data_IF_799160653872
#
_entry.id   IF_799160653872
#
_cell.length_a   1.000
_cell.length_b   1.000
_cell.length_c   1.000
_cell.angle_alpha   90.00
_cell.angle_beta   90.00
_cell.angle_gamma   90.00
#
_symmetry.space_group_name_H-M   'P 1'
#
loop_
_entity.id
_entity.type
_entity.pdbx_description
1 polymer ?
#
# COMPACT_ATOMS: atom_id res chain seq x y z
N UNK A 1 51.44 12.90 -43.98
CA UNK A 1 51.82 12.81 -42.81
C UNK A 1 50.79 12.47 -41.50
N UNK A 2 50.63 12.09 -40.27
CA UNK A 2 49.76 12.18 -39.40
C UNK A 2 50.31 13.57 -38.95
N UNK A 3 49.14 14.18 -38.28
CA UNK A 3 49.24 14.98 -37.19
C UNK A 3 49.75 15.00 -36.20
N UNK A 4 51.24 15.66 -35.45
CA UNK A 4 51.66 15.14 -34.25
C UNK A 4 50.67 15.79 -33.37
N UNK A 5 50.01 15.24 -32.51
CA UNK A 5 49.08 16.44 -31.75
C UNK A 5 50.60 16.53 -30.20
N UNK A 6 50.40 18.00 -30.26
CA UNK A 6 51.31 18.38 -28.91
C UNK A 6 50.38 18.41 -27.81
N UNK A 7 51.49 17.57 -26.47
CA UNK A 7 50.77 17.32 -25.47
C UNK A 7 50.37 19.01 -24.36
N UNK A 8 48.69 18.99 -24.56
CA UNK A 8 48.23 20.62 -23.64
C UNK A 8 49.04 20.48 -22.48
N UNK A 9 49.48 21.81 -22.04
CA UNK A 9 49.76 22.32 -20.37
C UNK A 9 48.42 23.03 -19.80
N UNK A 10 48.89 23.22 -18.63
CA UNK A 10 47.43 24.12 -17.37
C UNK A 10 47.37 25.32 -18.36
N UNK A 11 48.76 25.88 -18.57
CA UNK A 11 48.06 27.11 -18.97
C UNK A 11 47.44 27.50 -20.44
N UNK A 12 47.55 26.66 -21.41
CA UNK A 12 46.39 26.30 -22.45
C UNK A 12 44.95 26.02 -22.44
N UNK A 13 45.20 25.35 -21.33
CA UNK A 13 44.05 25.00 -21.23
C UNK A 13 42.93 26.00 -19.91
N UNK A 14 43.42 26.61 -18.85
CA UNK A 14 43.13 27.82 -18.06
C UNK A 14 43.01 28.51 -19.25
N UNK A 15 43.44 29.33 -20.05
CA UNK A 15 43.32 30.50 -21.29
C UNK A 15 42.55 30.29 -22.34
N UNK A 16 42.07 29.14 -22.35
CA UNK A 16 41.44 28.67 -23.26
C UNK A 16 39.45 29.59 -22.82
N UNK A 17 39.45 30.66 -23.36
CA UNK A 17 38.05 31.11 -23.29
C UNK A 17 37.08 30.54 -23.98
N UNK A 18 35.36 30.70 -23.65
CA UNK A 18 34.65 30.11 -24.63
C UNK A 18 34.40 30.70 -25.80
N UNK A 19 33.97 29.94 -26.95
CA UNK A 19 33.41 30.87 -27.98
C UNK A 19 32.04 30.39 -27.82
N UNK A 20 31.06 31.19 -29.35
CA UNK A 20 29.77 30.76 -29.53
C UNK A 20 29.81 29.11 -30.23
N UNK A 21 30.87 28.23 -30.33
CA UNK A 21 30.72 27.36 -30.63
C UNK A 21 32.16 26.24 -29.46
N UNK A 22 31.30 24.95 -29.19
CA UNK A 22 32.34 24.31 -28.32
C UNK A 22 34.19 24.40 -29.11
N UNK A 23 34.40 24.32 -28.37
CA UNK A 23 36.23 24.41 -28.59
C UNK A 23 36.44 23.02 -28.26
N UNK A 24 37.49 22.25 -29.01
CA UNK A 24 37.83 20.95 -29.17
C UNK A 24 39.46 21.07 -28.38
N UNK A 25 40.40 20.79 -27.64
CA UNK A 25 41.63 20.87 -27.56
C UNK A 25 42.08 19.66 -27.46
N UNK A 26 43.41 19.32 -27.83
CA UNK A 26 43.76 17.54 -28.13
C UNK A 26 45.02 17.51 -27.05
N UNK A 27 45.01 16.57 -26.30
CA UNK A 27 46.12 16.31 -25.51
C UNK A 27 47.05 15.01 -26.21
N UNK A 28 46.32 14.39 -26.73
CA UNK A 28 47.37 13.14 -27.77
C UNK A 28 46.71 11.71 -27.18
N UNK A 29 46.90 10.77 -27.84
CA UNK A 29 46.53 9.58 -26.86
C UNK A 29 45.41 9.76 -27.17
N UNK A 30 44.35 10.01 -27.62
CA UNK A 30 43.02 10.37 -27.78
C UNK A 30 42.17 10.82 -26.57
N UNK A 31 43.18 11.72 -25.69
CA UNK A 31 42.63 12.54 -25.05
C UNK A 31 42.37 14.19 -25.24
N UNK A 32 41.40 14.46 -25.02
CA UNK A 32 40.33 15.82 -25.72
C UNK A 32 40.12 16.53 -23.97
N UNK A 33 39.75 17.96 -24.62
CA UNK A 33 39.13 18.78 -23.73
C UNK A 33 38.35 19.10 -24.54
N UNK A 34 36.43 19.61 -24.14
CA UNK A 34 35.79 20.33 -24.92
C UNK A 34 35.47 21.65 -24.07
N UNK A 35 36.14 22.60 -24.15
CA UNK A 35 35.35 24.25 -23.87
C UNK A 35 33.81 24.23 -24.54
N UNK A 36 32.99 24.50 -23.64
CA UNK A 36 31.44 24.65 -24.37
C UNK A 36 31.34 26.02 -24.11
N UNK A 37 30.30 26.44 -24.91
CA UNK A 37 29.92 28.15 -24.82
C UNK A 37 29.49 28.71 -23.64
N UNK A 38 29.01 28.05 -22.63
CA UNK A 38 28.62 27.85 -20.85
C UNK A 38 30.02 28.08 -20.57
N UNK A 39 31.14 28.18 -21.20
CA UNK A 39 32.77 28.35 -20.18
C UNK A 39 33.40 26.63 -19.20
N UNK A 40 31.87 25.76 -19.19
CA UNK A 40 32.59 24.36 -18.98
C UNK A 40 33.41 23.35 -19.73
N UNK A 41 34.23 23.55 -18.84
CA UNK A 41 35.44 22.16 -19.84
C UNK A 41 35.55 21.10 -18.89
N UNK A 42 35.41 20.41 -19.99
CA UNK A 42 35.12 18.69 -20.03
C UNK A 42 35.97 17.75 -20.45
N UNK A 43 36.47 16.98 -19.61
CA UNK A 43 37.88 15.87 -20.11
C UNK A 43 36.83 14.81 -20.68
N UNK A 44 37.57 14.41 -22.19
CA UNK A 44 36.95 12.94 -23.01
C UNK A 44 37.93 12.07 -23.88
N UNK A 45 37.67 11.22 -23.52
CA UNK A 45 38.84 9.85 -23.59
C UNK A 45 37.97 9.32 -25.51
N UNK A 46 38.63 10.26 -26.54
CA UNK A 46 38.09 9.57 -27.59
C UNK A 46 38.62 8.32 -28.35
N UNK A 47 38.35 7.22 -28.65
CA UNK A 47 38.92 6.18 -28.73
C UNK A 47 38.12 5.26 -29.80
N UNK A 48 38.08 4.25 -30.31
CA UNK A 48 37.02 3.12 -31.35
C UNK A 48 37.27 2.36 -30.87
N UNK A 49 35.64 2.06 -30.52
CA UNK A 49 35.31 0.61 -29.66
C UNK A 49 35.51 -0.83 -30.79
N UNK A 50 36.07 -1.68 -29.77
CA UNK A 50 36.81 -2.97 -30.31
C UNK A 50 35.62 -3.85 -30.91
N UNK A 51 34.55 -3.87 -30.96
CA UNK A 51 33.51 -4.23 -31.31
C UNK A 51 32.64 -3.34 -32.93
N UNK A 52 32.47 -2.69 -32.58
CA UNK A 52 32.05 -1.77 -33.64
C UNK A 52 33.07 -0.86 -34.55
N UNK A 53 34.11 -0.85 -34.22
CA UNK A 53 35.39 -0.14 -35.04
C UNK A 53 34.72 1.46 -35.33
N UNK A 54 33.80 2.13 -34.41
CA UNK A 54 33.33 3.44 -34.40
C UNK A 54 33.74 4.48 -33.10
N UNK A 55 33.98 5.61 -33.92
CA UNK A 55 35.03 6.67 -32.55
C UNK A 55 33.43 6.88 -31.80
N UNK A 56 34.40 6.50 -30.15
CA UNK A 56 33.03 7.46 -29.25
C UNK A 56 34.16 7.85 -28.63
N UNK A 57 33.54 8.51 -27.43
CA UNK A 57 34.03 9.60 -26.54
C UNK A 57 33.06 8.82 -25.17
N UNK A 58 34.32 8.67 -24.49
CA UNK A 58 34.29 8.56 -22.66
C UNK A 58 34.33 10.02 -22.20
N UNK A 59 32.78 10.56 -21.03
CA UNK A 59 33.46 11.56 -20.43
C UNK A 59 34.38 10.82 -19.12
N UNK A 60 35.44 11.86 -18.75
CA UNK A 60 36.56 11.46 -17.51
C UNK A 60 36.07 12.38 -16.29
N UNK A 61 35.59 13.70 -16.30
CA UNK A 61 35.63 14.13 -15.97
C UNK A 61 35.43 15.67 -16.35
N UNK A 62 35.01 16.72 -15.16
CA UNK A 62 34.86 18.18 -15.22
C UNK A 62 36.27 18.86 -14.47
N UNK A 63 36.83 19.43 -15.51
CA UNK A 63 38.01 20.87 -15.02
C UNK A 63 37.32 21.86 -14.53
N UNK A 64 37.99 21.89 -13.13
CA UNK A 64 39.49 21.68 -12.33
C UNK A 64 39.23 20.65 -11.80
N UNK A 65 37.87 20.17 -11.47
CA UNK A 65 37.34 18.85 -10.32
C UNK A 65 38.49 17.92 -11.06
N UNK A 66 39.10 17.28 -12.08
CA UNK A 66 39.89 16.93 -12.99
C UNK A 66 40.99 17.06 -12.92
N UNK A 67 41.72 17.37 -12.45
CA UNK A 67 43.41 18.03 -12.90
C UNK A 67 43.93 16.96 -14.66
N UNK A 68 44.50 18.06 -15.20
CA UNK A 68 45.06 17.51 -16.85
C UNK A 68 46.19 16.23 -16.64
N UNK A 69 46.63 16.04 -15.24
CA UNK A 69 47.34 14.64 -14.57
C UNK A 69 46.34 13.48 -14.20
N UNK A 70 44.95 13.97 -14.02
CA UNK A 70 44.39 12.84 -13.51
C UNK A 70 43.93 12.17 -14.69
N UNK A 71 43.47 13.22 -15.72
CA UNK A 71 42.62 12.99 -16.95
C UNK A 71 43.92 11.75 -17.74
N UNK A 72 45.13 12.44 -17.64
CA UNK A 72 46.01 11.25 -18.41
C UNK A 72 46.29 10.24 -17.46
N UNK A 73 45.94 9.72 -16.22
CA UNK A 73 45.74 8.72 -15.50
C UNK A 73 44.79 8.17 -15.65
N UNK A 74 43.58 8.56 -15.88
CA UNK A 74 42.19 8.48 -16.53
C UNK A 74 42.61 7.02 -17.60
N UNK A 75 42.90 8.50 -18.74
CA UNK A 75 43.38 7.87 -19.78
C UNK A 75 43.96 6.82 -20.39
N UNK A 76 45.38 6.50 -19.51
CA UNK A 76 46.34 5.45 -19.26
C UNK A 76 45.30 4.23 -19.33
N UNK A 77 44.78 4.37 -18.32
CA UNK A 77 43.76 3.19 -17.45
C UNK A 77 42.61 2.82 -18.67
N UNK A 78 42.24 3.24 -19.62
CA UNK A 78 41.06 3.05 -20.77
C UNK A 78 41.90 2.59 -21.81
N UNK A 79 42.52 3.24 -22.07
CA UNK A 79 43.96 2.53 -22.58
C UNK A 79 44.31 1.35 -22.65
N UNK A 80 44.76 0.60 -21.53
CA UNK A 80 45.41 -0.67 -20.98
C UNK A 80 44.31 -1.66 -21.13
N UNK A 81 42.67 -1.13 -20.82
CA UNK A 81 41.48 -1.92 -21.33
C UNK A 81 41.22 -2.10 -22.51
N UNK A 82 41.80 -0.77 -23.60
CA UNK A 82 41.32 -1.36 -24.90
C UNK A 82 42.12 -2.39 -25.31
N UNK A 83 43.65 -2.44 -25.18
CA UNK A 83 45.18 -3.30 -25.26
C UNK A 83 44.50 -4.33 -24.76
N UNK A 84 43.74 -4.52 -23.67
CA UNK A 84 43.35 -6.36 -23.14
C UNK A 84 42.34 -6.19 -24.13
N UNK A 85 41.80 -5.66 -24.93
CA UNK A 85 40.37 -5.95 -25.67
C UNK A 85 39.29 -5.67 -24.91
N UNK A 86 39.49 -4.94 -23.87
CA UNK A 86 37.72 -4.52 -23.43
C UNK A 86 37.38 -3.05 -23.93
N UNK A 87 36.11 -2.58 -23.84
CA UNK A 87 35.53 -1.81 -24.13
C UNK A 87 35.08 -1.10 -23.02
N UNK A 88 36.25 0.24 -22.48
CA UNK A 88 36.15 1.04 -21.60
C UNK A 88 34.60 1.16 -21.14
N UNK A 89 33.73 1.54 -22.13
CA UNK A 89 32.45 1.86 -21.82
C UNK A 89 31.65 0.91 -21.22
N UNK A 90 31.87 -0.57 -21.37
CA UNK A 90 31.47 -1.91 -21.07
C UNK A 90 31.77 -2.29 -20.19
N UNK A 91 33.02 -1.75 -19.36
CA UNK A 91 33.89 -1.76 -17.99
C UNK A 91 33.45 -1.10 -17.33
N UNK A 92 32.91 0.17 -17.43
CA UNK A 92 32.54 1.66 -16.46
C UNK A 92 31.15 1.11 -16.19
N UNK A 93 30.23 -0.16 -17.16
CA UNK A 93 28.54 -0.24 -17.18
C UNK A 93 28.61 -1.32 -15.98
N UNK A 94 29.93 -2.22 -16.06
CA UNK A 94 30.17 -3.75 -15.46
C UNK A 94 30.41 -2.99 -13.79
N UNK A 95 31.20 -1.97 -13.60
CA UNK A 95 31.48 -1.44 -12.21
C UNK A 95 30.20 -0.95 -11.80
N UNK A 96 29.60 -0.24 -12.61
CA UNK A 96 27.96 0.27 -12.00
C UNK A 96 27.70 -0.48 -11.17
N UNK A 97 27.26 -1.55 -12.18
CA UNK A 97 26.33 -2.69 -12.02
C UNK A 97 26.94 -2.89 -10.42
N UNK A 98 28.24 -3.49 -10.37
CA UNK A 98 28.86 -4.31 -9.26
C UNK A 98 28.43 -3.45 -8.03
N UNK A 99 28.77 -1.96 -8.09
CA UNK A 99 28.60 -0.85 -7.06
C UNK A 99 26.93 -0.95 -6.75
N UNK A 100 25.89 -1.50 -7.31
CA UNK A 100 24.60 -1.15 -6.98
C UNK A 100 24.37 -2.72 -6.34
N UNK A 101 25.17 -3.40 -6.79
CA UNK A 101 25.30 -5.02 -5.89
C UNK A 101 25.97 -4.91 -5.08
N UNK A 102 26.73 -4.47 -4.66
CA UNK A 102 27.59 -4.15 -3.56
C UNK A 102 26.53 -3.14 -2.76
N UNK A 103 25.63 -2.11 -2.66
CA UNK A 103 24.86 -1.25 -2.58
C UNK A 103 23.63 -2.06 -1.96
N UNK A 104 23.09 -3.03 -2.73
CA UNK A 104 22.02 -3.87 -2.68
C UNK A 104 22.09 -5.28 -2.08
N UNK A 105 23.18 -5.56 -2.01
CA UNK A 105 23.98 -7.16 -1.85
C UNK A 105 22.82 -7.90 -0.85
N UNK A 106 22.42 -7.46 0.42
CA UNK A 106 21.40 -8.18 1.14
C UNK A 106 20.17 -8.28 1.17
N UNK A 107 19.65 -8.44 2.02
CA UNK A 107 18.05 -8.86 1.90
C UNK A 107 17.20 -7.82 2.45
N UNK A 108 17.73 -7.50 3.30
CA UNK A 108 17.63 -5.74 4.36
C UNK A 108 17.41 -4.71 3.59
N UNK A 109 18.71 -4.52 2.53
CA UNK A 109 19.17 -3.64 1.72
C UNK A 109 17.41 -3.54 0.75
N UNK A 110 17.58 -4.35 -0.11
CA UNK A 110 16.83 -4.33 -0.76
C UNK A 110 15.29 -4.92 -0.74
N UNK A 111 15.19 -5.54 0.39
CA UNK A 111 13.79 -5.14 0.95
C UNK A 111 13.27 -3.71 1.29
N UNK A 112 14.62 -2.82 1.95
CA UNK A 112 14.12 -1.44 2.32
C UNK A 112 14.00 -0.57 0.91
N UNK A 113 15.07 -1.07 -0.30
CA UNK A 113 14.20 -0.25 -1.55
C UNK A 113 13.06 -0.47 -2.25
N UNK A 114 13.28 -1.50 -1.96
CA UNK A 114 11.49 -2.27 -2.44
C UNK A 114 10.31 -1.40 -1.68
N UNK A 115 10.37 -1.41 0.11
CA UNK A 115 9.26 -1.07 0.67
C UNK A 115 9.18 0.33 0.59
N UNK A 116 10.13 1.13 -0.20
CA UNK A 116 10.23 2.69 0.14
C UNK A 116 9.43 3.29 -1.64
N UNK A 117 9.50 2.14 -2.12
CA UNK A 117 8.94 2.06 -3.83
C UNK A 117 6.94 1.66 -3.40
N UNK A 118 7.39 0.66 -2.87
CA UNK A 118 6.01 0.24 -2.39
C UNK A 118 4.73 0.87 -1.64
N UNK A 119 5.32 2.25 -0.62
CA UNK A 119 5.12 2.63 0.36
C UNK A 119 4.08 3.78 -0.55
N UNK A 120 4.79 4.08 -1.64
CA UNK A 120 3.55 5.11 -2.41
C UNK A 120 2.80 4.52 -3.25
N UNK A 121 2.47 3.33 -3.21
CA UNK A 121 1.20 2.78 -3.95
C UNK A 121 0.64 2.08 -3.12
N UNK A 122 0.33 1.97 -1.40
CA UNK A 122 -0.06 1.57 -0.56
C UNK A 122 -0.45 2.71 0.80
N UNK A 123 -1.77 2.60 1.19
CA UNK A 123 -1.95 3.02 2.72
C UNK A 123 -0.98 3.27 3.66
N UNK A 124 -0.30 4.54 4.05
CA UNK A 124 0.67 4.16 5.43
C UNK A 124 0.54 3.44 6.20
N UNK A 125 -0.81 2.87 6.98
CA UNK A 125 -0.89 1.78 7.35
C UNK A 125 -0.70 0.33 6.99
N UNK A 126 -0.87 0.08 5.83
CA UNK A 126 -0.86 -0.63 5.21
C UNK A 126 1.11 -1.21 4.85
N UNK A 127 1.90 0.22 4.18
CA UNK A 127 2.98 -0.10 4.37
C UNK A 127 4.09 -0.27 5.66
N UNK A 128 3.42 0.15 6.43
CA UNK A 128 3.92 -0.36 8.18
C UNK A 128 3.82 -1.75 7.89
N UNK A 129 2.26 -1.75 8.26
CA UNK A 129 2.32 -3.59 8.01
C UNK A 129 3.20 -4.71 7.36
N UNK A 130 3.30 -3.84 6.25
CA UNK A 130 4.11 -4.52 5.44
C UNK A 130 6.27 -4.39 6.16
N UNK A 131 5.96 -3.27 6.20
CA UNK A 131 7.76 -3.23 6.94
C UNK A 131 7.89 -4.15 8.24
N UNK A 132 6.42 -4.06 9.11
CA UNK A 132 6.93 -4.47 10.65
C UNK A 132 7.03 -5.94 10.73
N UNK A 133 6.16 -6.40 9.34
CA UNK A 133 6.75 -8.14 9.24
C UNK A 133 7.84 -8.61 9.10
N UNK A 134 8.40 -7.64 7.90
CA UNK A 134 9.58 -8.18 7.54
C UNK A 134 10.55 -7.84 8.91
N UNK A 135 10.83 -6.94 9.65
CA UNK A 135 11.40 -6.27 11.04
C UNK A 135 11.58 -7.66 11.77
N UNK A 136 9.77 -8.18 12.18
CA UNK A 136 9.34 -9.33 12.99
C UNK A 136 10.33 -10.86 12.81
N UNK A 137 10.25 -10.69 10.83
CA UNK A 137 9.83 -12.59 10.69
C UNK A 137 11.35 -13.00 9.70
N UNK A 138 11.40 -11.85 8.87
CA UNK A 138 12.36 -12.10 8.17
C UNK A 138 14.20 -11.62 7.93
N UNK A 139 13.92 -10.66 8.99
CA UNK A 139 15.19 -10.05 9.02
C UNK A 139 16.06 -10.33 10.23
N UNK A 140 15.58 -10.74 11.13
CA UNK A 140 16.10 -11.25 12.60
C UNK A 140 17.19 -12.59 11.91
N UNK A 141 16.63 -13.37 10.42
CA UNK A 141 17.02 -14.08 10.86
C UNK A 141 17.89 -14.26 9.33
N UNK A 142 17.55 -13.64 8.36
CA UNK A 142 18.03 -13.60 7.00
C UNK A 142 18.24 -12.29 6.54
N UNK A 143 18.26 -11.48 7.00
CA UNK A 143 18.15 -9.21 6.94
C UNK A 143 19.73 -9.46 5.87
N UNK A 144 20.79 -10.07 6.61
CA UNK A 144 22.07 -9.77 6.36
C UNK A 144 22.98 -10.97 5.44
N UNK A 145 21.68 -11.75 4.80
CA UNK A 145 22.14 -13.26 3.79
C UNK A 145 22.25 -12.03 2.53
N UNK A 146 22.93 -12.41 1.64
CA UNK A 146 22.86 -12.22 0.15
C UNK A 146 21.53 -12.95 -0.65
N UNK A 147 21.37 -11.64 -1.25
CA UNK A 147 19.78 -11.59 -1.94
C UNK A 147 20.10 -12.52 -2.76
N UNK A 148 21.15 -13.70 -3.59
CA UNK A 148 21.91 -13.95 -4.92
C UNK A 148 22.20 -15.45 -4.13
N UNK A 149 22.27 -15.58 -2.57
CA UNK A 149 22.53 -16.99 -1.74
C UNK A 149 21.50 -17.22 -1.37
N UNK A 150 19.94 -16.63 -1.13
CA UNK A 150 18.53 -16.99 -0.75
C UNK A 150 18.22 -18.43 -1.84
N UNK A 151 17.73 -19.26 -0.69
CA UNK A 151 17.16 -21.01 -0.99
C UNK A 151 15.32 -20.87 -0.62
N UNK A 152 15.19 -21.88 -1.43
CA UNK A 152 13.47 -21.91 -1.15
C UNK A 152 13.49 -22.15 0.47
N UNK A 153 14.61 -23.44 0.59
CA UNK A 153 14.86 -24.16 2.23
C UNK A 153 15.32 -23.12 3.22
N UNK A 154 16.08 -22.03 2.83
CA UNK A 154 16.59 -20.97 3.96
C UNK A 154 15.51 -19.94 4.44
N UNK A 155 14.87 -19.90 3.39
CA UNK A 155 13.20 -19.11 3.70
C UNK A 155 11.99 -19.78 4.00
N UNK A 156 11.98 -20.96 3.78
CA UNK A 156 10.95 -22.12 4.24
C UNK A 156 11.37 -22.10 6.08
N UNK A 157 12.48 -22.20 6.73
CA UNK A 157 13.35 -22.15 7.88
C UNK A 157 12.54 -21.08 8.77
N UNK A 158 12.84 -20.29 7.98
CA UNK A 158 12.94 -18.98 8.59
C UNK A 158 11.05 -18.61 8.73
N UNK A 159 10.22 -18.83 8.37
CA UNK A 159 8.73 -18.76 8.23
C UNK A 159 8.19 -20.20 8.81
N UNK A 160 9.30 -21.11 8.97
CA UNK A 160 8.54 -21.77 9.77
C UNK A 160 8.05 -21.99 11.37
N UNK A 161 8.47 -21.27 11.98
CA UNK A 161 8.15 -20.84 13.46
C UNK A 161 6.32 -20.23 13.31
N UNK A 162 6.26 -19.48 12.37
CA UNK A 162 4.85 -19.21 11.93
C UNK A 162 4.28 -20.52 11.86
N UNK A 163 4.73 -21.17 11.03
CA UNK A 163 3.73 -22.58 10.87
C UNK A 163 3.38 -23.01 12.16
N UNK A 164 4.76 -23.27 13.26
CA UNK A 164 4.40 -24.26 14.77
C UNK A 164 3.02 -23.17 15.23
N UNK A 165 3.53 -21.79 15.27
CA UNK A 165 2.59 -21.02 16.43
C UNK A 165 1.33 -20.37 15.89
N UNK A 166 0.70 -21.39 14.64
CA UNK A 166 -0.47 -21.74 13.98
C UNK A 166 -1.06 -20.21 13.09
N UNK A 167 0.08 -19.01 12.95
CA UNK A 167 -0.09 -18.12 12.68
C UNK A 167 -0.50 -17.96 10.50
N UNK A 168 -0.96 -18.95 10.36
CA UNK A 168 -1.03 -19.54 8.82
C UNK A 168 -1.39 -18.43 8.14
N UNK A 169 -2.25 -17.25 8.81
CA UNK A 169 -2.56 -16.03 7.49
C UNK A 169 -1.24 -14.89 7.58
N UNK A 170 -0.69 -14.97 8.64
CA UNK A 170 0.68 -14.13 8.49
C UNK A 170 1.53 -14.61 7.61
N UNK A 171 1.57 -16.04 7.70
CA UNK A 171 2.55 -16.60 7.09
C UNK A 171 2.37 -16.42 5.41
N UNK A 172 1.22 -16.74 5.27
CA UNK A 172 0.62 -16.99 3.58
C UNK A 172 0.51 -15.41 2.70
N UNK A 173 0.93 -14.26 4.12
CA UNK A 173 1.18 -12.82 3.70
C UNK A 173 2.41 -12.58 3.44
N UNK A 174 2.84 -13.24 4.19
CA UNK A 174 4.95 -12.97 4.20
C UNK A 174 5.00 -13.78 2.97
N UNK A 175 5.03 -15.08 2.80
CA UNK A 175 5.17 -15.41 1.24
C UNK A 175 5.04 -14.53 0.45
N UNK A 176 3.85 -14.35 0.38
CA UNK A 176 3.56 -12.80 -0.98
C UNK A 176 4.56 -12.05 -1.34
N UNK A 177 4.69 -11.32 0.37
CA UNK A 177 5.39 -10.25 0.26
C UNK A 177 7.37 -10.52 -0.17
N UNK A 178 7.68 -11.60 0.28
CA UNK A 178 8.84 -12.21 0.02
C UNK A 178 9.17 -12.71 -1.94
N UNK A 179 7.85 -12.88 -2.08
CA UNK A 179 7.80 -13.49 -3.63
C UNK A 179 7.81 -11.95 -4.63
N UNK A 180 6.88 -11.02 -3.72
CA UNK A 180 6.98 -9.41 -4.50
C UNK A 180 8.84 -8.55 -4.53
N UNK A 181 8.97 -9.13 -3.31
CA UNK A 181 10.44 -8.51 -3.27
C UNK A 181 11.38 -9.06 -3.91
N UNK A 182 11.11 -10.41 -4.28
CA UNK A 182 12.29 -11.19 -5.58
C UNK A 182 12.18 -10.71 -6.72
N UNK A 183 10.48 -10.95 -7.14
CA UNK A 183 10.20 -10.59 -8.56
C UNK A 183 10.51 -8.96 -8.97
N UNK A 184 10.67 -7.93 -7.27
CA UNK A 184 11.14 -6.79 -7.73
C UNK A 184 13.27 -6.65 -8.11
N UNK A 185 13.69 -7.73 -7.08
CA UNK A 185 15.03 -7.86 -7.54
C UNK A 185 15.39 -8.84 -8.96
N UNK A 186 14.47 -9.61 -9.25
CA UNK A 186 14.89 -9.57 -10.51
C UNK A 186 14.69 -8.58 -11.40
N UNK A 187 13.28 -7.68 -11.54
CA UNK A 187 13.04 -6.58 -12.51
C UNK A 187 14.35 -5.53 -12.28
N UNK A 188 15.00 -5.05 -11.38
CA UNK A 188 15.71 -4.74 -11.43
C UNK A 188 17.58 -4.90 -11.45
N UNK A 189 17.40 -6.47 -11.83
CA UNK A 189 18.81 -6.84 -12.58
C UNK A 189 19.72 -7.17 -11.01
N UNK A 190 19.08 -7.53 -9.86
CA UNK A 190 20.08 -7.81 -8.83
C UNK A 190 20.41 -9.05 -8.72
N UNK A 191 19.10 -10.10 -9.54
CA UNK A 191 19.46 -11.77 -9.62
C UNK A 191 18.65 -11.75 -11.30
N UNK A 192 19.09 -12.84 -11.71
CA UNK A 192 18.55 -13.34 -12.81
C UNK A 192 17.10 -13.86 -12.82
N UNK A 193 16.73 -14.99 -11.98
CA UNK A 193 15.98 -15.57 -11.14
C UNK A 193 15.50 -16.04 -9.86
N UNK A 194 14.50 -16.19 -9.50
CA UNK A 194 14.07 -16.81 -8.34
C UNK A 194 13.17 -18.08 -8.28
N UNK A 195 13.33 -18.84 -7.51
CA UNK A 195 13.23 -20.42 -6.88
C UNK A 195 11.50 -20.01 -6.06
N UNK A 196 11.35 -18.89 -5.42
CA UNK A 196 10.53 -18.62 -4.06
C UNK A 196 9.31 -18.67 -4.46
N UNK A 197 8.43 -18.46 -5.72
CA UNK A 197 7.44 -18.39 -6.10
C UNK A 197 6.31 -19.41 -5.46
N UNK A 198 6.42 -20.58 -4.97
CA UNK A 198 5.73 -21.29 -4.76
C UNK A 198 6.36 -22.22 -3.41
N UNK A 199 6.87 -21.44 -2.45
CA UNK A 199 6.81 -21.68 -1.38
C UNK A 199 5.73 -22.07 -0.24
N UNK A 200 4.75 -21.20 -1.00
CA UNK A 200 3.57 -21.02 -0.13
C UNK A 200 2.93 -22.33 0.27
N UNK A 201 3.18 -23.67 -0.87
CA UNK A 201 2.80 -24.65 -1.18
C UNK A 201 2.89 -25.75 -0.27
N UNK A 202 4.07 -25.48 0.40
CA UNK A 202 4.58 -26.61 1.28
C UNK A 202 4.15 -26.34 2.94
N UNK A 203 3.48 -25.29 2.91
CA UNK A 203 3.03 -24.67 4.53
C UNK A 203 1.61 -25.41 4.34
N UNK A 204 1.14 -25.15 5.66
CA UNK A 204 -0.29 -25.74 5.78
C UNK A 204 -1.20 -24.53 5.67
N UNK A 205 -2.54 -24.51 4.85
CA UNK A 205 -3.52 -23.47 4.46
C UNK A 205 -4.50 -22.90 5.47
N UNK A 206 -4.50 -21.68 5.60
CA UNK A 206 -5.27 -20.85 6.58
C UNK A 206 -7.10 -21.37 6.53
N UNK A 207 -7.44 -21.53 7.28
CA UNK A 207 -8.96 -22.02 7.20
C UNK A 207 -9.65 -20.81 6.83
N UNK A 208 -10.38 -20.55 6.19
CA UNK A 208 -11.40 -19.34 6.07
C UNK A 208 -11.95 -19.27 7.30
N UNK A 209 -12.05 -17.90 8.28
CA UNK A 209 -12.11 -17.86 9.23
C UNK A 209 -13.76 -16.69 8.64
N UNK A 210 -14.98 -17.28 8.68
CA UNK A 210 -16.12 -16.03 8.50
C UNK A 210 -16.65 -14.85 9.56
N UNK A 211 -16.37 -13.84 9.32
CA UNK A 211 -16.69 -12.95 10.65
C UNK A 211 -18.07 -13.46 11.45
N UNK A 212 -17.73 -13.72 12.38
CA UNK A 212 -18.94 -13.81 13.94
C UNK A 212 -19.83 -13.46 13.51
N UNK A 213 -21.40 -13.79 13.08
CA UNK A 213 -22.10 -13.14 13.09
C UNK A 213 -23.90 -14.28 13.49
N UNK A 214 -24.96 -13.25 13.92
CA UNK A 214 -25.64 -14.19 14.77
C UNK A 214 -26.69 -14.57 14.00
N UNK A 215 -27.89 -15.54 14.16
CA UNK A 215 -29.49 -16.06 13.19
C UNK A 215 -29.94 -14.27 13.49
N UNK A 216 -30.85 -14.32 12.06
CA UNK A 216 -31.86 -13.47 12.24
C UNK A 216 -32.90 -13.73 13.71
N UNK A 217 -33.14 -14.67 13.72
CA UNK A 217 -34.42 -14.98 14.69
C UNK A 217 -33.20 -14.20 16.43
N UNK A 218 -32.30 -14.27 16.33
CA UNK A 218 -31.35 -13.59 17.57
C UNK A 218 -31.74 -12.20 17.71
N UNK A 219 -32.05 -11.62 16.56
CA UNK A 219 -31.91 -10.34 16.39
C UNK A 219 -32.94 -9.45 17.78
N UNK A 220 -33.75 -9.63 17.79
CA UNK A 220 -34.92 -9.45 19.03
C UNK A 220 -34.29 -9.53 20.71
N UNK A 221 -33.30 -10.45 20.68
CA UNK A 221 -32.36 -10.87 22.17
C UNK A 221 -31.04 -9.79 21.90
N UNK A 222 -30.55 -9.43 20.63
CA UNK A 222 -29.62 -8.44 20.64
C UNK A 222 -29.96 -7.07 20.85
N UNK A 223 -31.37 -6.84 20.09
CA UNK A 223 -31.87 -5.38 20.69
C UNK A 223 -32.24 -5.34 21.93
N UNK A 224 -33.21 -6.15 22.52
CA UNK A 224 -33.25 -5.82 23.98
C UNK A 224 -32.27 -5.77 24.91
N UNK A 225 -30.70 -6.57 24.61
CA UNK A 225 -29.56 -6.56 25.33
C UNK A 225 -28.66 -5.05 25.37
N UNK A 226 -28.80 -4.41 24.05
CA UNK A 226 -28.79 -3.55 23.53
C UNK A 226 -29.40 -2.26 24.79
N UNK A 227 -31.01 -2.23 24.62
CA UNK A 227 -31.44 -1.58 25.56
C UNK A 227 -31.34 -1.51 26.74
N UNK A 228 -31.27 -2.75 27.07
CA UNK A 228 -31.47 -2.83 28.58
C UNK A 228 -29.96 -2.97 29.45
N UNK A 229 -28.52 -2.78 28.63
CA UNK A 229 -27.28 -3.00 29.01
C UNK A 229 -26.85 -1.74 29.59
N UNK A 230 -26.15 -1.64 30.39
CA UNK A 230 -25.13 -0.01 30.70
C UNK A 230 -24.12 0.11 29.48
N UNK A 231 -24.12 -0.05 28.79
CA UNK A 231 -23.86 1.18 27.74
C UNK A 231 -23.74 2.91 27.20
N UNK A 232 -22.75 3.46 27.25
CA UNK A 232 -22.63 4.71 27.24
C UNK A 232 -23.67 4.83 25.67
N UNK A 233 -23.87 5.88 26.08
CA UNK A 233 -25.25 6.80 24.73
C UNK A 233 -24.52 6.30 23.85
N UNK A 234 -22.92 7.06 23.32
CA UNK A 234 -22.28 7.21 22.15
C UNK A 234 -21.96 5.24 21.63
N UNK A 235 -21.61 4.91 22.69
CA UNK A 235 -21.63 3.63 22.00
C UNK A 235 -22.79 2.51 21.62
N UNK A 236 -23.99 2.97 22.24
CA UNK A 236 -24.78 2.20 21.68
C UNK A 236 -25.71 2.40 20.42
N UNK A 237 -25.91 4.06 20.48
CA UNK A 237 -26.23 4.97 19.13
C UNK A 237 -25.03 4.30 18.05
N UNK A 238 -23.84 4.42 17.87
CA UNK A 238 -23.20 3.74 17.00
C UNK A 238 -23.31 2.49 17.06
N UNK A 239 -23.53 1.26 17.81
CA UNK A 239 -24.04 0.32 17.45
C UNK A 239 -25.34 -0.04 16.27
N UNK A 240 -26.58 0.70 16.96
CA UNK A 240 -27.81 0.79 16.00
C UNK A 240 -27.25 1.60 14.43
N UNK A 241 -26.76 2.81 14.54
CA UNK A 241 -26.32 3.43 13.31
C UNK A 241 -25.93 2.38 12.37
N UNK A 242 -24.99 1.90 12.94
CA UNK A 242 -24.26 0.79 12.29
C UNK A 242 -24.83 -0.31 11.82
N UNK A 243 -26.11 -0.90 12.45
CA UNK A 243 -26.68 -1.66 12.00
C UNK A 243 -27.91 -1.49 10.63
N UNK A 244 -28.81 0.26 11.32
CA UNK A 244 -29.82 0.64 10.40
C UNK A 244 -29.26 0.69 8.49
N UNK A 245 -27.93 1.55 9.07
CA UNK A 245 -26.86 1.95 7.98
C UNK A 245 -26.46 0.43 7.24
N UNK A 246 -25.70 -0.28 7.91
CA UNK A 246 -25.65 -1.91 7.29
C UNK A 246 -23.79 -1.20 6.87
N UNK A 247 -23.31 0.00 7.31
CA UNK A 247 -21.89 0.12 6.69
C UNK A 247 -20.91 -0.19 7.80
N UNK A 248 -19.46 -0.38 7.08
CA UNK A 248 -18.32 -1.03 8.22
C UNK A 248 -18.11 -0.10 9.04
N UNK A 249 -17.44 -1.18 10.48
CA UNK A 249 -17.54 -0.34 11.75
C UNK A 249 -16.89 1.12 11.46
N UNK A 250 -15.64 0.87 10.79
CA UNK A 250 -14.64 1.64 10.66
C UNK A 250 -15.36 3.41 9.64
N UNK A 251 -16.68 2.93 8.53
CA UNK A 251 -17.10 3.90 8.31
C UNK A 251 -18.46 4.82 9.34
N UNK A 252 -18.94 3.45 10.11
CA UNK A 252 -20.08 4.13 10.95
C UNK A 252 -19.24 5.02 12.20
N UNK A 253 -18.30 4.64 12.74
CA UNK A 253 -17.76 6.22 13.59
C UNK A 253 -17.06 7.45 13.01
N UNK A 254 -16.98 7.28 11.33
CA UNK A 254 -16.63 8.07 10.98
C UNK A 254 -17.35 9.43 10.51
N UNK A 255 -18.56 8.96 10.89
CA UNK A 255 -20.25 9.84 9.98
C UNK A 255 -19.72 11.53 10.59
N UNK A 256 -19.61 12.42 9.70
CA UNK A 256 -19.55 13.22 10.09
C UNK A 256 -20.91 14.62 9.38
N UNK A 257 -21.00 15.57 10.10
CA UNK A 257 -22.48 16.06 10.56
C UNK A 257 -22.29 16.93 8.77
N UNK A 258 -21.58 17.38 8.43
CA UNK A 258 -21.12 17.96 7.07
C UNK A 258 -21.22 16.94 5.99
N UNK A 259 -21.57 15.93 6.44
CA UNK A 259 -21.59 14.56 5.12
C UNK A 259 -23.03 14.21 5.65
N UNK A 260 -23.58 14.87 6.03
CA UNK A 260 -25.37 14.31 6.21
C UNK A 260 -26.12 15.34 5.70
N UNK A 261 -27.14 15.04 4.71
CA UNK A 261 -28.38 15.93 3.72
C UNK A 261 -29.39 15.54 4.86
N UNK A 262 -30.03 16.31 5.79
CA UNK A 262 -31.22 15.91 6.28
C UNK A 262 -32.57 15.96 5.39
N UNK A 263 -32.23 17.23 4.58
CA UNK A 263 -33.47 17.49 3.36
C UNK A 263 -33.34 16.24 3.02
N UNK A 264 -32.45 15.65 1.78
CA UNK A 264 -32.76 14.53 1.06
C UNK A 264 -32.44 13.14 1.86
N UNK A 265 -32.20 12.77 3.06
CA UNK A 265 -32.08 12.51 3.87
C UNK A 265 -30.88 10.73 3.36
N UNK A 266 -30.21 11.81 3.13
CA UNK A 266 -28.80 10.60 2.33
C UNK A 266 -27.83 11.52 3.47
N UNK A 267 -26.68 9.97 3.74
CA UNK A 267 -25.46 10.04 4.20
C UNK A 267 -24.54 9.76 2.98
N UNK A 268 -23.79 10.91 2.55
CA UNK A 268 -22.81 10.50 1.67
C UNK A 268 -21.44 10.36 2.15
N UNK A 269 -20.44 9.40 2.41
CA UNK A 269 -19.36 8.81 2.85
C UNK A 269 -18.01 9.11 1.46
N UNK A 270 -17.38 10.03 2.18
CA UNK A 270 -16.47 10.68 1.41
C UNK A 270 -15.84 9.65 0.97
N UNK A 271 -15.29 9.48 -0.52
CA UNK A 271 -13.98 8.37 -1.25
C UNK A 271 -13.44 8.00 0.00
N UNK A 272 -12.40 8.97 0.63
CA UNK A 272 -11.26 8.88 1.42
C UNK A 272 -11.72 8.23 2.64
N UNK A 273 -12.59 8.02 3.13
CA UNK A 273 -13.46 7.05 4.00
C UNK A 273 -13.79 5.48 3.81
N UNK A 274 -13.75 5.63 2.46
CA UNK A 274 -14.01 4.14 1.97
C UNK A 274 -13.10 3.58 1.58
N UNK A 275 -13.03 2.00 1.94
CA UNK A 275 -12.27 0.89 1.44
C UNK A 275 -12.09 1.12 0.29
N UNK A 276 -12.57 0.91 -0.62
CA UNK A 276 -13.13 1.29 -2.61
C UNK A 276 -12.54 2.30 -2.93
N UNK A 277 -12.15 3.50 -2.27
CA UNK A 277 -11.96 5.07 -2.66
C UNK A 277 -13.20 5.62 -3.44
N UNK A 278 -14.04 5.11 -3.16
CA UNK A 278 -15.19 5.60 -4.26
C UNK A 278 -16.25 5.72 -3.00
N UNK A 279 -17.07 7.34 -3.23
CA UNK A 279 -18.22 8.08 -2.56
C UNK A 279 -19.41 7.04 -2.32
N UNK A 280 -19.79 7.19 -1.56
CA UNK A 280 -20.76 5.83 -0.76
C UNK A 280 -22.12 7.00 -0.47
N UNK A 281 -22.83 6.76 -0.71
CA UNK A 281 -24.70 6.98 -0.31
C UNK A 281 -25.05 6.44 0.31
N UNK A 282 -25.74 6.51 1.24
CA UNK A 282 -26.61 5.81 2.25
C UNK A 282 -27.82 6.23 2.70
N UNK A 283 -28.65 5.92 2.08
CA UNK A 283 -30.38 6.19 2.62
C UNK A 283 -30.55 6.31 4.06
N UNK A 284 -31.23 7.33 4.36
CA UNK A 284 -31.15 7.39 6.15
C UNK A 284 -32.77 6.98 6.03
N UNK A 285 -33.32 6.06 7.22
CA UNK A 285 -34.22 5.68 7.96
C UNK A 285 -35.08 6.72 8.77
N UNK A 286 -35.82 7.07 9.04
CA UNK A 286 -36.32 7.85 10.34
C UNK A 286 -35.54 7.54 11.47
N UNK A 287 -35.66 5.96 11.82
CA UNK A 287 -34.84 5.55 13.07
C UNK A 287 -33.24 6.33 13.07
N UNK A 288 -32.30 6.02 12.24
CA UNK A 288 -31.70 6.97 11.28
C UNK A 288 -31.54 8.26 12.20
N UNK A 289 -32.67 9.11 11.23
CA UNK A 289 -32.82 10.62 12.05
C UNK A 289 -33.03 10.69 13.85
N UNK A 290 -33.90 9.89 14.00
CA UNK A 290 -34.04 9.57 15.57
C UNK A 290 -32.07 9.76 16.48
N UNK A 291 -31.28 8.49 15.71
CA UNK A 291 -30.16 8.64 16.39
C UNK A 291 -29.30 10.08 15.82
N UNK A 292 -29.58 10.98 15.06
CA UNK A 292 -28.56 11.74 14.63
C UNK A 292 -29.65 13.28 15.88
N UNK A 293 -30.49 12.95 15.90
CA UNK A 293 -31.01 14.19 16.78
C UNK A 293 -31.01 13.65 17.94
N UNK A 294 -30.38 12.49 18.77
CA UNK A 294 -30.04 12.16 19.71
C UNK A 294 -28.39 12.70 20.07
N UNK A 295 -27.58 12.39 19.08
CA UNK A 295 -26.66 12.73 19.02
C UNK A 295 -26.55 14.21 19.17
N UNK A 296 -26.83 14.91 18.67
CA UNK A 296 -26.97 16.59 18.67
C UNK A 296 -26.70 17.42 19.86
N UNK A 297 -27.39 16.25 20.80
CA UNK A 297 -27.15 17.41 21.94
C UNK A 297 -26.01 16.83 23.07
N UNK A 298 -25.09 16.31 22.64
CA UNK A 298 -23.59 15.59 23.35
C UNK A 298 -22.69 16.75 22.53
N UNK A 299 -23.06 17.80 22.07
CA UNK A 299 -22.15 19.17 22.04
C UNK A 299 -21.34 19.21 20.83
N UNK A 300 -20.84 20.15 20.13
CA UNK A 300 -20.51 20.21 19.03
C UNK A 300 -18.72 19.55 18.81
N UNK A 301 -19.27 18.94 17.87
CA UNK A 301 -17.79 18.16 17.27
C UNK A 301 -18.01 17.84 15.97
N UNK A 302 -16.84 17.72 15.02
CA UNK A 302 -17.30 17.54 13.75
C UNK A 302 -17.64 15.95 13.25
N UNK A 303 -17.72 15.04 14.16
CA UNK A 303 -18.20 13.57 13.92
C UNK A 303 -19.33 13.66 15.05
N UNK A 304 -20.21 12.94 14.53
CA UNK A 304 -21.55 12.46 14.80
C UNK A 304 -21.40 11.51 16.46
N UNK A 305 -20.12 10.58 16.18
CA UNK A 305 -19.60 9.74 17.05
C UNK A 305 -18.52 10.23 18.13
N UNK A 306 -18.49 10.98 18.65
CA UNK A 306 -17.10 11.94 19.11
C UNK A 306 -16.28 11.08 19.81
N UNK A 307 -15.20 11.15 20.49
CA UNK A 307 -14.40 10.33 21.12
C UNK A 307 -14.72 11.03 22.20
N UNK A 308 -14.85 10.54 23.69
CA UNK A 308 -14.72 11.39 24.91
C UNK A 308 -13.08 11.42 25.79
N UNK A 309 -12.38 10.53 24.77
CA UNK A 309 -10.92 10.37 25.15
C UNK A 309 -9.54 11.48 24.52
N UNK A 310 -10.17 11.37 22.91
CA UNK A 310 -9.00 12.33 22.13
C UNK A 310 -10.55 13.27 21.79
N UNK A 311 -10.18 14.89 22.38
CA UNK A 311 -11.19 15.73 21.95
C UNK A 311 -11.06 15.97 20.22
N UNK A 312 -12.15 16.38 19.84
CA UNK A 312 -11.76 16.69 18.18
C UNK A 312 -11.92 15.44 17.02
N UNK A 313 -11.83 14.07 18.19
CA UNK A 313 -11.53 12.82 17.17
C UNK A 313 -12.82 12.48 17.23
N UNK A 314 -13.10 11.06 16.68
CA UNK A 314 -14.30 10.24 15.95
C UNK A 314 -13.93 8.81 17.33
N UNK A 315 -14.95 8.25 17.51
CA UNK A 315 -14.90 7.04 18.37
C UNK A 315 -13.83 5.98 17.69
N UNK A 316 -13.14 4.92 18.57
CA UNK A 316 -12.39 4.14 18.07
C UNK A 316 -13.22 3.35 17.22
N UNK A 317 -12.30 2.54 15.94
CA UNK A 317 -13.20 1.82 15.22
C UNK A 317 -13.19 0.31 15.63
N UNK A 318 -13.09 -0.14 17.18
CA UNK A 318 -13.18 -0.84 18.09
C UNK A 318 -14.54 -0.81 19.25
N UNK A 319 -14.82 0.37 18.84
CA UNK A 319 -16.18 0.66 19.96
C UNK A 319 -16.93 -0.14 20.28
N UNK A 320 -17.70 -0.44 18.82
CA UNK A 320 -19.19 -1.46 18.73
C UNK A 320 -18.52 -2.49 19.13
N UNK A 321 -17.33 -3.21 18.99
CA UNK A 321 -16.81 -4.42 19.04
C UNK A 321 -17.05 -4.60 20.88
N UNK A 322 -16.41 -4.02 21.11
CA UNK A 322 -16.14 -3.66 22.71
C UNK A 322 -17.32 -3.28 23.56
N UNK A 323 -18.37 -2.71 22.99
CA UNK A 323 -19.50 -2.82 23.22
C UNK A 323 -20.48 -4.03 23.12
N UNK A 324 -20.11 -4.80 22.15
CA UNK A 324 -21.38 -6.17 21.53
C UNK A 324 -20.27 -7.02 22.80
N UNK A 325 -19.00 -6.88 23.34
CA UNK A 325 -18.25 -8.00 23.94
C UNK A 325 -18.54 -7.71 25.53
N UNK A 326 -18.78 -6.48 25.88
CA UNK A 326 -19.32 -6.42 27.17
C UNK A 326 -20.99 -6.77 27.76
N UNK A 327 -21.58 -6.63 26.23
CA UNK A 327 -23.10 -7.18 26.38
C UNK A 327 -23.04 -8.51 26.21
N UNK A 328 -22.03 -9.73 26.09
CA UNK A 328 -22.09 -10.81 26.36
C UNK A 328 -22.16 -11.46 25.27
N UNK A 329 -21.86 -10.72 24.27
CA UNK A 329 -21.81 -11.44 22.63
C UNK A 329 -20.16 -11.82 22.24
N UNK A 330 -19.55 -11.53 22.90
CA UNK A 330 -17.77 -11.73 23.28
C UNK A 330 -17.86 -13.56 22.46
N UNK A 331 -17.16 -13.78 21.47
CA UNK A 331 -17.19 -14.66 20.34
C UNK A 331 -18.06 -15.35 20.13
N UNK A 332 -19.22 -14.36 19.82
CA UNK A 332 -21.25 -15.09 18.90
C UNK A 332 -20.89 -13.50 17.64
N UNK A 333 -20.85 -12.35 18.37
CA UNK A 333 -21.40 -11.28 17.23
C UNK A 333 -19.75 -10.33 17.18
N UNK A 334 -19.52 -9.79 15.95
CA UNK A 334 -18.62 -9.10 15.71
C UNK A 334 -19.18 -7.81 15.49
N UNK A 335 -18.96 -6.63 14.96
CA UNK A 335 -19.50 -5.11 14.81
C UNK A 335 -20.04 -5.55 13.05
N UNK A 336 -18.42 -6.23 12.80
CA UNK A 336 -19.00 -6.38 11.02
C UNK A 336 -19.96 -7.44 10.90
N UNK A 337 -20.13 -8.59 11.53
CA UNK A 337 -20.86 -9.93 11.81
C UNK A 337 -22.63 -8.54 11.32
N UNK A 338 -22.74 -7.84 11.78
CA UNK A 338 -24.24 -7.44 11.82
C UNK A 338 -24.38 -6.98 10.38
N UNK A 339 -23.65 -6.66 9.35
CA UNK A 339 -23.25 -6.37 7.59
C UNK A 339 -24.30 -7.80 7.22
N UNK A 340 -23.33 -9.03 7.50
CA UNK A 340 -23.19 -10.47 7.07
C UNK A 340 -25.02 -10.65 7.89
N UNK A 341 -25.83 -10.00 8.93
CA UNK A 341 -27.29 -10.37 9.25
C UNK A 341 -28.12 -9.37 8.49
N UNK A 342 -27.68 -8.35 8.47
CA UNK A 342 -29.15 -7.57 7.63
C UNK A 342 -28.26 -7.94 5.89
N UNK A 343 -27.18 -8.76 5.98
CA UNK A 343 -27.67 -9.15 3.97
C UNK A 343 -28.17 -10.42 4.19
N UNK A 344 -28.29 -11.31 5.41
CA UNK A 344 -29.03 -12.24 4.94
C UNK A 344 -30.29 -12.12 5.36
N UNK A 345 -31.11 -11.38 6.16
CA UNK A 345 -32.63 -11.00 6.21
C UNK A 345 -33.04 -10.49 4.62
N UNK A 346 -32.07 -9.57 4.21
CA UNK A 346 -32.49 -9.19 3.04
C UNK A 346 -32.41 -9.82 1.93
N UNK A 347 -31.99 -11.23 1.97
CA UNK A 347 -32.02 -11.76 0.78
C UNK A 347 -33.09 -12.97 0.92
N UNK A 348 -33.33 -13.43 2.40
CA UNK A 348 -34.82 -14.10 2.86
C UNK A 348 -35.52 -13.30 2.86
N UNK A 349 -35.54 -12.00 2.41
CA UNK A 349 -37.17 -11.33 2.06
C UNK A 349 -37.42 -10.60 0.97
N UNK A 350 -36.16 -11.41 0.06
CA UNK A 350 -36.10 -11.45 -1.75
C UNK A 350 -35.87 -10.03 -2.14
N UNK A 351 -35.36 -9.17 -1.42
CA UNK A 351 -34.88 -7.88 -1.78
C UNK A 351 -33.61 -7.97 -3.13
N UNK A 352 -33.88 -7.43 -3.83
CA UNK A 352 -32.38 -7.58 -5.11
C UNK A 352 -30.98 -7.43 -5.09
N UNK A 353 -30.33 -8.45 -4.98
CA UNK A 353 -28.90 -8.36 -4.84
C UNK A 353 -28.41 -7.21 -5.27
N UNK A 354 -28.45 -6.78 -6.56
CA UNK A 354 -27.71 -5.19 -6.53
C UNK A 354 -27.98 -4.51 -5.72
N UNK A 355 -29.04 -4.38 -4.91
CA UNK A 355 -29.73 -3.38 -3.90
C UNK A 355 -28.70 -3.59 -2.51
N UNK A 356 -28.76 -5.02 -2.08
CA UNK A 356 -28.01 -5.28 -0.93
C UNK A 356 -26.56 -5.16 -0.69
N UNK A 357 -25.97 -5.60 -2.20
CA UNK A 357 -24.31 -5.23 -2.81
C UNK A 357 -24.19 -3.48 -2.70
N UNK A 358 -24.71 -3.02 -3.28
CA UNK A 358 -24.77 -1.67 -3.21
C UNK A 358 -25.09 -0.76 -1.87
N UNK A 359 -25.81 -1.59 -1.35
CA UNK A 359 -25.93 -0.82 0.33
C UNK A 359 -24.75 -1.42 1.14
N UNK A 360 -24.29 -2.36 0.78
CA UNK A 360 -22.61 -2.84 1.28
C UNK A 360 -21.50 -2.38 1.02
N UNK A 361 -22.04 -1.78 0.26
CA UNK A 361 -20.54 -0.72 -0.76
C UNK A 361 -19.72 -2.11 -1.03
N UNK A 362 -20.33 -3.09 -1.88
CA UNK A 362 -19.37 -4.17 -2.12
C UNK A 362 -19.31 -3.88 -3.62
N UNK A 363 -18.31 -4.03 -4.24
CA UNK A 363 -17.67 -3.73 -5.69
C UNK A 363 -18.43 -5.16 -6.32
N UNK A 364 -18.76 -4.95 -7.73
CA UNK A 364 -19.52 -5.88 -8.06
C UNK A 364 -18.76 -6.75 -8.51
N UNK A 365 -18.66 -8.46 -8.46
CA UNK A 365 -17.66 -9.07 -8.75
C UNK A 365 -17.21 -9.49 -10.15
N UNK A 366 -17.94 -9.38 -10.92
CA UNK A 366 -18.55 -9.39 -12.24
C UNK A 366 -17.89 -8.48 -13.14
N UNK A 367 -16.26 -7.97 -13.62
CA UNK A 367 -15.76 -6.89 -14.15
C UNK A 367 -16.50 -6.45 -15.29
N UNK A 368 -17.02 -6.88 -16.06
CA UNK A 368 -18.43 -6.36 -17.04
C UNK A 368 -19.28 -5.87 -16.52
N UNK A 369 -19.82 -6.40 -15.43
CA UNK A 369 -21.10 -5.37 -15.54
C UNK A 369 -20.72 -4.28 -13.90
N UNK A 370 -19.68 -4.43 -13.85
CA UNK A 370 -19.10 -2.79 -13.22
C UNK A 370 -18.44 -1.82 -14.24
N UNK A 371 -18.41 -2.37 -15.38
CA UNK A 371 -18.23 -1.34 -16.27
C UNK A 371 -19.28 -0.49 -16.98
N UNK A 372 -20.57 -1.32 -17.09
CA UNK A 372 -22.07 -1.14 -17.37
C UNK A 372 -23.18 -0.53 -16.42
N UNK A 373 -22.83 -1.04 -15.30
CA UNK A 373 -23.89 -0.93 -14.14
C UNK A 373 -23.52 0.39 -13.54
N UNK A 374 -23.46 1.42 -13.95
CA UNK A 374 -23.29 2.58 -12.96
C UNK A 374 -24.67 2.61 -11.67
N UNK A 375 -25.66 2.51 -11.88
CA UNK A 375 -27.04 2.52 -10.70
C UNK A 375 -26.60 2.58 -9.84
N UNK A 376 -27.17 3.60 -9.07
CA UNK A 376 -27.11 3.84 -7.64
C UNK A 376 -28.36 3.41 -6.81
N UNK A 377 -29.19 3.29 -7.46
CA UNK A 377 -30.49 2.66 -7.26
C UNK A 377 -31.09 3.31 -5.47
N UNK A 378 -31.36 4.68 -5.85
CA UNK A 378 -31.17 5.26 -4.35
C UNK A 378 -32.35 5.50 -3.95
N UNK A 379 -33.87 5.11 -4.48
CA UNK A 379 -35.38 5.22 -4.01
C UNK A 379 -35.42 3.82 -3.82
N UNK A 380 -34.77 2.66 -4.85
CA UNK A 380 -35.19 1.71 -4.14
C UNK A 380 -34.19 0.97 -2.84
N UNK A 381 -33.21 1.30 -2.60
CA UNK A 381 -32.68 1.28 -1.56
C UNK A 381 -33.18 2.12 -0.50
N UNK A 382 -33.61 3.12 -0.51
CA UNK A 382 -34.58 3.82 0.68
C UNK A 382 -35.66 3.07 1.02
N UNK A 383 -36.59 2.66 0.37
CA UNK A 383 -37.54 1.62 0.50
C UNK A 383 -37.07 0.21 1.40
N UNK A 384 -35.74 -0.25 0.75
CA UNK A 384 -34.90 -1.34 1.83
C UNK A 384 -34.55 -1.00 2.78
N UNK A 385 -33.95 0.13 2.88
CA UNK A 385 -33.44 0.79 4.25
C UNK A 385 -34.50 1.04 5.53
N UNK A 386 -35.93 1.52 4.87
CA UNK A 386 -36.39 1.85 5.58
C UNK A 386 -37.59 0.51 6.05
N UNK A 387 -37.45 -0.65 5.29
CA UNK A 387 -38.02 -1.56 5.71
C UNK A 387 -36.73 -2.66 6.67
N UNK A 388 -35.59 -2.19 6.37
CA UNK A 388 -34.47 -2.73 7.28
C UNK A 388 -35.00 -2.18 8.72
N UNK A 389 -34.60 -1.18 8.86
CA UNK A 389 -35.16 -0.21 9.98
C UNK A 389 -36.02 -0.88 10.94
N UNK A 390 -37.14 -0.58 10.07
CA UNK A 390 -38.53 -1.23 10.59
C UNK A 390 -38.66 -2.91 11.08
N UNK A 391 -37.97 -3.76 10.82
CA UNK A 391 -37.44 -4.98 10.71
C UNK A 391 -36.29 -4.70 12.03
N UNK A 392 -36.01 -3.78 12.22
CA UNK A 392 -34.81 -3.72 13.86
C UNK A 392 -35.54 -3.67 14.69
N UNK A 393 -36.91 -2.38 14.69
CA UNK A 393 -37.73 -2.24 15.52
C UNK A 393 -38.76 -3.04 16.45
N UNK A 394 -39.46 -3.92 15.25
CA UNK A 394 -40.42 -4.79 15.36
C UNK A 394 -39.38 -6.10 16.03
N UNK A 395 -38.18 -6.12 15.67
CA UNK A 395 -37.41 -7.04 16.62
C UNK A 395 -37.27 -6.75 18.13
N UNK A 396 -37.13 -5.45 18.09
CA UNK A 396 -36.58 -4.65 19.61
C UNK A 396 -37.94 -4.68 20.74
N UNK A 397 -39.02 -4.46 19.95
CA UNK A 397 -40.45 -4.81 20.27
C UNK A 397 -41.23 -6.07 20.90
N UNK A 398 -40.76 -7.17 19.97
CA UNK A 398 -40.97 -8.71 20.11
C UNK A 398 -40.66 -9.48 20.69
N UNK A 399 -39.26 -8.68 21.86
CA UNK A 399 -38.19 -9.46 22.99
C UNK A 399 -39.25 -10.68 23.92
N UNK A 400 -39.15 -11.92 23.74
CA UNK A 400 -39.89 -13.07 24.66
C UNK A 400 -39.95 -12.78 26.48
N UNK A 401 -40.58 -12.87 27.03
CA UNK A 401 -40.15 -13.20 28.31
C UNK A 401 -39.30 -14.41 28.56
N UNK A 402 -38.88 -13.77 29.70
CA UNK A 402 -37.08 -14.17 30.29
C UNK A 402 -37.23 -15.78 30.37
N UNK A 403 -36.32 -16.57 29.31
CA UNK A 403 -35.74 -17.72 29.74
C UNK A 403 -34.44 -17.54 29.34
N UNK A 404 -33.92 -17.13 30.91
CA UNK A 404 -32.55 -17.50 31.47
C UNK A 404 -32.67 -17.90 32.77
N UNK A 405 -32.49 -19.31 32.94
CA UNK A 405 -32.18 -20.02 34.39
C UNK A 405 -30.18 -19.81 34.68
#
# INVERSE_FOLDING_TARGET
>A
MPKHTCPLKNEQIENCNPSTKTITLFDGGGLIIRVKPSGKKIWYYNYVKPSSKTRTNIKIGDYPSITLEEARAKRAHFHSLLSAGEDPMHWLQQQYLKQQEDLLSTVKQAAESWLQLKSSRVSKRHAFNIRRSFELYVFPTIGDFQITMLTPFSVIEVLRPLERAGKLETLSRLCTRINELMDWCVNHGLIESHRLGKIQSVFRRPKAHHMKTIAPSELPTLMHRIKTSNLDVISRAVIEWQLHTMVRPGEAVKARWQDIDLNNRIWEIPAEFMKMRRPHQVPLSPQCIDILNMMESFGKSEYVFQSFYRKGTHLSKEAANNALKRIGYKDRLVAHGMRALASTVLNEHEFKSDWIEMSLAHGDKNYVRRIYNNAKYLARRREMHNWWSNYIEQAANSAPESHFN
#
